data_IF_019183270502
#
_entry.id   IF_019183270502
#
_cell.length_a   1.000
_cell.length_b   1.000
_cell.length_c   1.000
_cell.angle_alpha   90.00
_cell.angle_beta   90.00
_cell.angle_gamma   90.00
#
_symmetry.space_group_name_H-M   'P 1'
#
loop_
_entity.id
_entity.type
_entity.pdbx_description
1 polymer ?
#
# COMPACT_ATOMS: atom_id res chain seq x y z
N UNK A 1 2.35 -20.28 -13.60
CA UNK A 1 1.13 -19.49 -13.52
C UNK A 1 1.15 -18.41 -12.29
N UNK A 2 0.29 -17.44 -12.25
CA UNK A 2 0.44 -16.15 -11.44
C UNK A 2 -0.42 -17.02 -10.04
N UNK A 3 -0.30 -17.20 -8.77
CA UNK A 3 -0.34 -17.55 -7.58
C UNK A 3 -0.87 -16.21 -6.54
N UNK A 4 -0.29 -15.21 -6.74
CA UNK A 4 -0.40 -13.97 -5.70
C UNK A 4 -0.33 -12.89 -6.68
N UNK A 5 -1.16 -11.93 -5.97
CA UNK A 5 -0.88 -10.31 -6.45
C UNK A 5 -1.14 -9.25 -5.47
N UNK A 6 0.16 -8.91 -5.25
CA UNK A 6 0.38 -7.65 -4.40
C UNK A 6 -0.29 -6.09 -5.06
N UNK A 7 -0.65 -5.72 -4.12
CA UNK A 7 -1.45 -4.49 -4.17
C UNK A 7 -1.31 -3.29 -3.43
N UNK A 8 -0.69 -2.34 -3.88
CA UNK A 8 -0.15 -0.58 -3.10
C UNK A 8 -2.08 -0.14 -2.54
N UNK A 9 -2.00 0.58 -1.86
CA UNK A 9 -3.29 0.97 -1.61
C UNK A 9 -3.61 2.43 -2.41
N UNK A 10 -2.79 3.55 -1.82
CA UNK A 10 -3.32 4.80 -2.06
C UNK A 10 -2.72 5.20 -3.58
N UNK A 11 -3.58 5.43 -4.58
CA UNK A 11 -3.67 5.59 -6.03
C UNK A 11 -3.87 4.75 -6.72
N UNK A 12 -3.82 3.51 -5.61
CA UNK A 12 -4.06 2.27 -6.48
C UNK A 12 -5.57 1.45 -6.12
N UNK A 13 -5.84 0.93 -5.00
CA UNK A 13 -7.08 0.52 -4.60
C UNK A 13 -7.80 1.35 -4.15
N UNK A 14 -7.58 2.34 -3.39
CA UNK A 14 -8.02 3.24 -3.04
C UNK A 14 -7.50 4.80 -3.09
N UNK A 15 -8.36 5.94 -3.14
CA UNK A 15 -8.45 7.39 -3.22
C UNK A 15 -8.88 8.11 -1.94
N UNK A 16 -7.90 8.87 -1.51
CA UNK A 16 -8.60 10.67 -0.66
C UNK A 16 -9.31 11.04 -1.58
N UNK A 17 -10.57 11.49 -1.04
CA UNK A 17 -11.50 12.65 -1.32
C UNK A 17 -11.16 13.96 -0.86
N UNK A 18 -10.90 14.06 0.35
CA UNK A 18 -10.39 15.31 0.98
C UNK A 18 -9.07 15.27 1.78
N UNK A 19 -8.08 15.43 0.68
CA UNK A 19 -7.11 15.46 1.39
C UNK A 19 -6.32 16.85 2.52
N UNK A 20 -6.69 16.62 3.46
CA UNK A 20 -6.22 17.35 4.78
C UNK A 20 -4.93 17.59 4.92
N UNK A 21 -4.02 16.12 4.75
CA UNK A 21 -2.64 16.26 4.48
C UNK A 21 -2.25 16.53 6.55
N UNK A 22 -2.72 15.97 7.21
CA UNK A 22 -2.90 16.43 8.53
C UNK A 22 -1.19 16.01 9.73
N UNK A 23 -0.48 15.09 8.36
CA UNK A 23 0.83 14.43 8.95
C UNK A 23 1.77 15.67 8.36
N UNK A 24 1.46 16.15 7.05
CA UNK A 24 2.35 17.38 6.57
C UNK A 24 2.33 18.51 7.31
N UNK A 25 0.76 18.86 8.28
CA UNK A 25 0.60 20.74 9.09
C UNK A 25 1.22 19.77 10.30
N UNK A 26 1.40 18.80 10.83
CA UNK A 26 2.04 18.47 11.88
C UNK A 26 3.46 18.39 12.06
N UNK A 27 4.10 17.92 10.82
CA UNK A 27 5.53 18.66 10.32
C UNK A 27 5.24 19.67 10.50
N UNK A 28 4.87 21.01 10.00
CA UNK A 28 4.67 22.22 10.06
C UNK A 28 4.71 22.47 10.78
N UNK A 29 4.06 22.67 12.12
CA UNK A 29 3.89 22.89 13.25
C UNK A 29 5.11 22.74 13.96
N UNK A 30 5.55 21.65 14.07
CA UNK A 30 7.12 21.12 15.02
C UNK A 30 8.34 22.41 14.02
N UNK A 31 8.48 22.36 12.67
CA UNK A 31 9.33 23.36 12.27
C UNK A 31 8.92 24.56 12.95
N UNK A 32 7.95 24.86 13.07
CA UNK A 32 7.58 26.09 13.45
C UNK A 32 7.46 26.81 14.89
N UNK A 33 7.69 25.68 15.30
CA UNK A 33 8.65 25.54 16.99
C UNK A 33 10.27 25.84 16.84
N UNK A 34 10.70 25.55 15.72
CA UNK A 34 12.06 25.41 15.82
C UNK A 34 12.56 23.90 15.64
N UNK A 35 11.53 23.13 15.81
CA UNK A 35 12.07 21.77 15.69
C UNK A 35 13.06 21.02 14.20
N UNK A 36 14.30 20.49 14.35
CA UNK A 36 14.46 19.60 13.14
C UNK A 36 13.80 18.57 12.53
N UNK A 37 12.64 18.74 11.90
CA UNK A 37 12.02 18.05 11.01
C UNK A 37 12.33 17.58 9.88
N UNK A 38 13.10 16.15 9.19
CA UNK A 38 14.12 15.82 8.15
C UNK A 38 13.08 15.13 7.67
N UNK A 39 13.59 14.71 6.98
CA UNK A 39 12.87 13.32 6.41
C UNK A 39 12.92 11.87 7.10
N UNK A 40 13.62 11.71 7.99
CA UNK A 40 13.57 10.80 8.65
C UNK A 40 12.27 10.92 9.69
N UNK A 41 11.96 12.15 10.17
CA UNK A 41 10.74 12.42 10.51
C UNK A 41 9.45 11.75 10.23
N UNK A 42 9.67 12.15 8.79
CA UNK A 42 8.53 11.59 7.79
C UNK A 42 8.34 10.14 7.91
N UNK A 43 9.79 9.66 7.81
CA UNK A 43 9.76 7.78 7.48
C UNK A 43 9.07 7.38 9.11
N UNK A 44 9.69 7.97 10.08
CA UNK A 44 9.11 7.49 11.02
C UNK A 44 7.68 7.26 11.56
N UNK A 45 6.75 8.56 11.04
CA UNK A 45 5.42 8.94 11.20
C UNK A 45 5.12 7.64 10.15
N UNK A 46 5.56 6.85 8.80
CA UNK A 46 5.07 6.01 8.35
C UNK A 46 5.36 4.56 9.17
N UNK A 47 6.54 4.44 10.08
CA UNK A 47 7.24 3.29 10.27
C UNK A 47 6.53 2.72 11.86
N UNK A 48 6.15 4.25 12.50
CA UNK A 48 6.04 3.81 14.19
C UNK A 48 4.48 3.20 14.09
N UNK A 49 4.30 2.26 14.89
CA UNK A 49 2.98 1.34 15.07
C UNK A 49 1.96 2.28 16.49
N UNK A 50 2.50 3.67 15.89
CA UNK A 50 2.10 4.69 17.61
C UNK A 50 0.59 5.75 16.49
N UNK A 51 -0.18 6.11 16.97
CA UNK A 51 -1.64 6.61 16.87
C UNK A 51 -0.75 8.43 16.40
N UNK A 52 -1.46 8.89 16.03
CA UNK A 52 -1.21 10.39 15.41
C UNK A 52 -0.90 11.33 16.41
N UNK A 53 -1.10 11.11 17.39
CA UNK A 53 -0.56 11.64 19.14
C UNK A 53 0.17 11.69 19.19
N UNK A 54 0.73 10.55 19.45
CA UNK A 54 1.76 9.29 19.61
C UNK A 54 2.83 9.62 19.09
N UNK A 55 3.01 10.03 17.55
CA UNK A 55 3.96 10.68 16.73
C UNK A 55 4.28 12.34 17.10
N UNK A 56 3.49 13.15 17.36
CA UNK A 56 3.49 14.52 17.64
C UNK A 56 4.58 14.85 19.07
N UNK A 57 4.22 13.31 19.76
CA UNK A 57 5.11 13.28 21.54
C UNK A 57 5.99 12.67 21.27
N UNK A 58 6.69 11.93 20.37
CA UNK A 58 7.70 11.20 19.81
C UNK A 58 8.24 12.16 19.49
N UNK A 59 8.18 12.89 18.57
CA UNK A 59 8.96 14.15 17.69
C UNK A 59 9.19 15.63 18.71
N UNK A 60 9.08 15.35 20.15
CA UNK A 60 8.67 16.39 20.83
C UNK A 60 7.97 17.79 20.07
N UNK A 61 6.72 17.96 19.11
CA UNK A 61 5.95 18.61 18.97
C UNK A 61 4.78 19.17 20.27
N UNK A 62 4.82 20.04 20.57
CA UNK A 62 4.15 20.63 21.69
C UNK A 62 2.78 21.05 20.98
N UNK A 63 1.58 20.57 21.05
CA UNK A 63 0.14 20.55 20.41
C UNK A 63 -0.40 21.26 21.54
N UNK A 64 -1.01 22.39 21.75
CA UNK A 64 -1.98 23.27 22.30
C UNK A 64 -3.33 22.55 22.85
N UNK A 65 -4.31 22.20 23.10
CA UNK A 65 -5.53 21.66 23.09
C UNK A 65 -6.00 22.06 21.71
N UNK A 66 -5.98 22.81 21.79
CA UNK A 66 -6.75 23.57 20.20
C UNK A 66 -5.86 23.16 18.83
N UNK A 67 -4.98 23.26 18.74
CA UNK A 67 -4.22 22.39 17.43
C UNK A 67 -4.28 21.36 17.79
N UNK A 68 -4.53 20.41 18.43
CA UNK A 68 -4.54 19.19 18.29
C UNK A 68 -6.25 18.74 18.62
N UNK A 69 -7.06 19.45 18.94
CA UNK A 69 -7.96 19.21 18.00
C UNK A 69 -8.15 19.33 17.13
N UNK A 70 -7.85 20.50 15.95
CA UNK A 70 -7.77 20.93 14.70
C UNK A 70 -7.14 19.97 13.94
N UNK A 71 -5.81 18.97 14.52
CA UNK A 71 -4.78 18.26 13.47
C UNK A 71 -6.13 16.61 13.38
N UNK A 72 -7.03 16.81 14.71
CA UNK A 72 -7.68 15.30 15.09
C UNK A 72 -8.51 15.48 14.23
N UNK A 73 -9.06 16.38 13.79
CA UNK A 73 -10.25 16.83 12.71
C UNK A 73 -9.92 16.77 11.47
N UNK A 74 -8.51 16.87 11.02
CA UNK A 74 -8.53 16.85 10.28
C UNK A 74 -7.65 15.46 9.51
N UNK A 75 -6.92 14.90 10.28
CA UNK A 75 -6.89 13.71 10.37
C UNK A 75 -8.44 12.92 9.61
N UNK A 76 -9.30 12.88 10.84
CA UNK A 76 -11.00 12.11 10.86
C UNK A 76 -11.41 12.63 9.22
N UNK A 77 -11.53 13.97 8.81
CA UNK A 77 -11.67 14.40 7.67
C UNK A 77 -11.28 13.72 6.47
N UNK A 78 -10.02 13.49 6.65
CA UNK A 78 -9.35 12.75 5.41
C UNK A 78 -9.71 11.34 5.53
N UNK A 79 -9.52 10.42 6.63
CA UNK A 79 -9.76 9.18 6.41
C UNK A 79 -11.05 8.24 6.41
N UNK A 80 -12.18 9.44 6.62
CA UNK A 80 -13.44 9.22 6.36
C UNK A 80 -13.95 9.64 4.77
N UNK A 81 -13.09 10.72 4.01
CA UNK A 81 -12.81 10.54 2.92
C UNK A 81 -12.40 9.58 1.89
N UNK A 82 -11.91 8.68 2.89
CA UNK A 82 -11.11 7.80 1.91
C UNK A 82 -12.18 6.42 1.06
N UNK A 83 -11.88 6.02 -0.03
CA UNK A 83 -13.15 5.40 -0.62
C UNK A 83 -11.74 4.56 -1.73
N UNK A 84 -12.86 3.40 -2.03
CA UNK A 84 -12.14 2.41 -3.09
C UNK A 84 -12.33 3.20 -4.58
N UNK A 85 -11.19 2.77 -5.42
CA UNK A 85 -11.80 2.37 -6.63
C UNK A 85 -12.45 1.64 -7.13
N UNK A 86 -13.78 1.83 -8.59
CA UNK A 86 -14.61 0.64 -8.40
C UNK A 86 -13.53 -0.64 -9.53
N UNK A 87 -12.95 -0.25 -9.92
CA UNK A 87 -12.33 -0.80 -10.79
C UNK A 87 -11.10 -1.68 -9.51
N UNK A 88 -10.77 -1.34 -8.76
CA UNK A 88 -10.23 -2.02 -7.91
C UNK A 88 -11.04 -3.10 -7.26
N UNK A 89 -12.30 -2.91 -7.18
CA UNK A 89 -13.11 -3.55 -5.94
C UNK A 89 -12.89 -4.85 -6.69
N UNK A 90 -13.88 -4.84 -8.16
CA UNK A 90 -13.66 -5.71 -9.65
C UNK A 90 -13.10 -6.80 -9.56
N UNK A 91 -11.47 -6.02 -9.76
CA UNK A 91 -10.60 -6.70 -10.13
C UNK A 91 -9.68 -7.80 -8.92
N UNK A 92 -10.17 -7.31 -7.90
CA UNK A 92 -10.01 -8.25 -6.42
C UNK A 92 -10.99 -9.42 -6.48
N UNK A 93 -12.07 -9.04 -6.55
CA UNK A 93 -13.04 -10.24 -6.83
C UNK A 93 -13.00 -10.98 -7.35
N UNK A 94 -12.49 -10.75 -9.14
CA UNK A 94 -12.22 -11.84 -9.90
C UNK A 94 -10.80 -12.36 -9.75
N UNK A 95 -9.69 -12.12 -9.34
CA UNK A 95 -8.91 -12.34 -8.92
C UNK A 95 -9.08 -13.89 -7.92
N UNK A 96 -9.73 -12.91 -6.39
CA UNK A 96 -10.16 -14.18 -5.74
C UNK A 96 -10.64 -14.73 -5.91
N UNK A 97 -11.72 -15.02 -6.59
CA UNK A 97 -12.64 -16.20 -7.19
C UNK A 97 -12.19 -17.09 -8.12
N UNK A 98 -11.06 -16.28 -8.96
CA UNK A 98 -9.98 -17.36 -9.76
C UNK A 98 -8.84 -18.41 -8.80
N UNK A 99 -8.79 -18.12 -7.75
CA UNK A 99 -8.29 -18.60 -6.90
C UNK A 99 -6.55 -17.95 -6.45
N UNK A 100 -6.61 -16.51 -6.65
CA UNK A 100 -5.38 -16.05 -6.68
C UNK A 100 -5.52 -15.49 -5.15
N UNK A 101 -4.50 -15.65 -4.76
CA UNK A 101 -4.20 -14.42 -3.68
C UNK A 101 -4.14 -13.42 -3.82
N UNK A 102 -4.65 -12.49 -2.80
CA UNK A 102 -4.54 -10.94 -3.13
C UNK A 102 -4.19 -10.60 -1.33
N UNK A 103 -3.08 -9.98 -1.85
CA UNK A 103 -2.33 -8.77 -0.54
C UNK A 103 -2.26 -7.43 -0.70
N UNK A 104 -2.58 -6.07 0.24
CA UNK A 104 -2.14 -5.02 0.50
C UNK A 104 -0.77 -4.98 0.81
N UNK A 105 0.28 -4.34 0.30
CA UNK A 105 1.66 -3.60 0.42
C UNK A 105 1.20 -2.53 0.27
N UNK A 106 1.64 -1.61 1.36
CA UNK A 106 1.42 -0.19 1.37
C UNK A 106 2.48 0.68 2.86
N UNK A 107 3.17 1.86 1.94
CA UNK A 107 3.63 2.62 3.13
C UNK A 107 2.27 3.79 3.55
N UNK A 108 2.18 3.52 5.01
CA UNK A 108 1.12 4.19 5.22
C UNK A 108 1.42 4.34 7.25
N UNK A 109 1.02 5.66 7.16
CA UNK A 109 1.16 6.01 8.87
C UNK A 109 -0.54 4.82 9.51
N UNK A 110 0.02 4.22 10.74
CA UNK A 110 -1.11 3.25 11.08
C UNK A 110 -3.02 3.70 11.72
N UNK A 111 -2.86 5.29 11.55
CA UNK A 111 -4.41 5.50 11.15
C UNK A 111 -5.37 5.06 9.97
N UNK A 112 -4.52 4.77 9.27
CA UNK A 112 -5.24 4.38 7.56
C UNK A 112 -5.04 3.08 7.32
N UNK A 113 -4.01 2.59 8.43
CA UNK A 113 -4.09 0.71 8.53
C UNK A 113 -5.79 0.36 8.41
N UNK A 114 -6.60 0.36 9.44
CA UNK A 114 -7.69 0.03 9.79
C UNK A 114 -8.99 0.53 8.39
N UNK A 115 -8.86 1.72 8.33
CA UNK A 115 -9.73 1.95 7.26
C UNK A 115 -9.44 1.64 6.17
N UNK A 116 -7.97 1.26 5.46
CA UNK A 116 -8.08 0.10 4.27
C UNK A 116 -8.65 -1.57 4.41
N UNK A 117 -8.60 -2.23 5.92
CA UNK A 117 -8.76 -3.55 6.09
C UNK A 117 -10.40 -3.52 6.15
N UNK A 118 -10.79 -2.68 6.60
CA UNK A 118 -12.36 -1.92 6.55
C UNK A 118 -13.23 -1.92 4.90
N UNK A 119 -12.51 -1.28 4.25
CA UNK A 119 -13.04 -1.51 2.85
C UNK A 119 -12.60 -2.54 1.66
N UNK A 120 -11.77 -3.18 2.48
CA UNK A 120 -11.37 -4.65 1.59
C UNK A 120 -11.62 -5.86 2.78
N UNK A 121 -12.62 -6.02 3.40
CA UNK A 121 -12.87 -6.91 4.58
C UNK A 121 -12.66 -8.76 3.87
N UNK A 122 -12.01 -8.58 2.98
CA UNK A 122 -11.80 -9.93 2.39
C UNK A 122 -10.76 -10.03 1.88
N UNK A 123 -9.54 -9.05 2.34
CA UNK A 123 -8.34 -9.26 2.05
C UNK A 123 -7.71 -9.58 3.53
N UNK A 124 -7.31 -10.78 3.52
CA UNK A 124 -6.54 -11.21 4.87
C UNK A 124 -5.16 -11.00 4.61
N UNK A 125 -4.42 -10.46 3.55
CA UNK A 125 -3.11 -10.30 3.85
C UNK A 125 -2.79 -9.02 3.97
N UNK A 126 -1.78 -8.54 4.69
CA UNK A 126 -1.55 -7.24 4.96
C UNK A 126 0.04 -7.02 4.79
N UNK A 127 0.95 -6.13 4.68
CA UNK A 127 2.26 -5.38 4.98
C UNK A 127 2.25 -4.42 4.70
N UNK A 128 1.94 -3.40 6.24
CA UNK A 128 1.80 -2.04 6.44
C UNK A 128 3.28 -1.83 6.62
N UNK A 129 3.97 -0.46 6.15
CA UNK A 129 4.84 -0.14 6.96
C UNK A 129 5.09 0.28 8.07
N UNK A 130 3.90 0.34 9.14
CA UNK A 130 3.84 1.09 10.42
C UNK A 130 3.68 -0.38 11.42
N UNK A 131 3.20 -1.32 11.07
CA UNK A 131 2.95 -2.56 11.47
C UNK A 131 4.55 -3.39 11.35
N UNK A 132 5.35 -2.81 10.27
CA UNK A 132 6.56 -3.86 10.37
C UNK A 132 7.99 -2.95 10.53
N UNK A 133 7.37 -1.43 10.66
CA UNK A 133 8.87 -0.80 11.17
C UNK A 133 9.78 -0.35 9.80
N UNK A 134 9.10 -0.65 8.53
CA UNK A 134 10.20 -0.84 7.43
C UNK A 134 9.00 -0.26 5.79
N UNK A 135 9.99 0.85 5.11
CA UNK A 135 8.82 1.18 3.77
C UNK A 135 9.75 0.25 2.53
N UNK A 136 8.44 0.08 1.59
CA UNK A 136 8.67 0.29 0.31
C UNK A 136 9.90 1.09 0.01
N UNK A 137 11.10 0.58 -0.97
CA UNK A 137 11.31 -0.66 -1.48
C UNK A 137 12.12 -1.57 -0.52
N UNK A 138 12.33 -1.35 0.73
CA UNK A 138 13.14 -2.41 1.45
C UNK A 138 12.48 -3.52 1.05
N UNK A 139 13.44 -4.73 0.49
CA UNK A 139 13.25 -6.00 0.44
C UNK A 139 12.42 -6.78 1.07
N UNK A 140 12.44 -5.90 2.54
CA UNK A 140 11.94 -7.51 3.66
C UNK A 140 10.45 -6.99 3.92
N UNK A 141 9.55 -6.15 3.33
CA UNK A 141 8.35 -5.82 3.19
C UNK A 141 7.64 -6.76 2.21
N UNK A 142 8.29 -6.89 0.78
CA UNK A 142 7.70 -7.84 0.31
C UNK A 142 7.90 -9.15 0.64
N UNK A 143 9.07 -9.66 1.26
CA UNK A 143 9.57 -10.87 1.77
C UNK A 143 8.59 -11.64 2.74
N UNK A 144 7.96 -10.57 3.54
CA UNK A 144 7.28 -11.09 4.90
C UNK A 144 5.91 -10.76 4.15
N UNK A 145 5.44 -10.37 3.49
CA UNK A 145 4.13 -10.47 2.76
C UNK A 145 3.88 -11.63 2.25
N UNK A 146 5.00 -12.19 1.28
CA UNK A 146 5.19 -13.25 0.71
C UNK A 146 5.01 -14.37 1.45
N UNK A 147 6.18 -14.58 2.23
CA UNK A 147 5.76 -15.32 3.43
C UNK A 147 4.54 -15.86 4.33
N UNK A 148 3.84 -14.47 4.73
CA UNK A 148 2.61 -14.53 5.40
C UNK A 148 1.39 -15.56 4.24
N UNK A 149 1.70 -15.31 3.04
CA UNK A 149 0.62 -15.80 1.79
C UNK A 149 1.26 -17.13 1.88
N UNK A 150 2.33 -17.64 2.21
CA UNK A 150 2.63 -19.14 1.90
C UNK A 150 3.29 -18.85 0.10
N UNK A 151 3.81 -17.98 0.11
CA UNK A 151 4.17 -18.14 -1.47
C UNK A 151 5.92 -17.43 -1.61
N UNK A 152 6.72 -17.94 -2.61
CA UNK A 152 8.19 -17.53 -2.74
C UNK A 152 7.80 -16.15 -3.57
N UNK A 153 8.56 -14.94 -3.49
CA UNK A 153 9.11 -14.03 -4.20
C UNK A 153 10.05 -14.78 -5.45
N UNK A 154 10.43 -15.68 -5.26
CA UNK A 154 11.66 -16.13 -6.19
C UNK A 154 11.68 -15.59 -7.63
N UNK A 155 12.56 -15.28 -8.72
CA UNK A 155 12.58 -14.78 -9.70
C UNK A 155 12.20 -15.85 -10.53
N UNK A 156 12.61 -17.03 -10.54
CA UNK A 156 13.00 -18.10 -11.49
C UNK A 156 12.52 -19.66 -11.55
N UNK A 157 10.95 -19.61 -11.66
CA UNK A 157 10.72 -20.79 -12.11
C UNK A 157 10.98 -22.18 -11.54
N UNK A 158 9.97 -21.76 -10.24
CA UNK A 158 9.59 -22.74 -9.52
C UNK A 158 8.26 -22.93 -9.96
N UNK A 159 7.83 -23.74 -10.71
CA UNK A 159 6.12 -24.27 -11.42
C UNK A 159 5.46 -24.24 -10.31
N UNK A 160 5.81 -24.87 -9.43
CA UNK A 160 4.87 -25.24 -7.71
C UNK A 160 4.54 -24.39 -7.20
N UNK A 161 5.66 -23.15 -7.01
CA UNK A 161 5.03 -22.41 -6.50
C UNK A 161 4.72 -21.09 -6.81
N UNK A 162 4.65 -20.96 -8.36
CA UNK A 162 3.36 -19.74 -8.86
C UNK A 162 4.74 -18.90 -9.43
N UNK A 163 4.38 -17.79 -9.87
CA UNK A 163 4.41 -16.56 -9.84
C UNK A 163 3.92 -15.20 -9.05
N UNK A 164 4.41 -14.37 -8.52
CA UNK A 164 3.76 -12.96 -7.63
C UNK A 164 4.37 -12.01 -8.33
N UNK A 165 2.70 -10.80 -8.36
CA UNK A 165 2.86 -9.95 -9.14
C UNK A 165 2.56 -8.89 -7.98
N UNK A 166 3.27 -7.56 -8.26
CA UNK A 166 2.54 -6.44 -7.55
C UNK A 166 2.50 -5.54 -8.85
N UNK A 167 1.45 -4.37 -8.36
CA UNK A 167 1.15 -3.74 -8.70
C UNK A 167 0.74 -2.18 -8.34
N UNK A 168 1.49 -1.14 -8.75
CA UNK A 168 0.61 0.40 -7.97
C UNK A 168 0.75 1.41 -8.57
N UNK A 169 1.39 2.66 -8.06
CA UNK A 169 1.36 4.10 -8.87
C UNK A 169 2.99 4.43 -8.59
N UNK A 170 3.95 4.09 -8.10
CA UNK A 170 4.97 4.22 -7.54
C UNK A 170 6.11 3.10 -8.16
N UNK A 171 6.89 3.96 -9.51
CA UNK A 171 7.74 3.05 -9.81
C UNK A 171 8.62 2.56 -9.03
N UNK A 172 9.16 3.62 -8.28
CA UNK A 172 9.99 3.19 -6.82
C UNK A 172 9.66 1.98 -6.16
N UNK A 173 9.00 1.99 -5.72
CA UNK A 173 7.71 1.17 -4.42
C UNK A 173 7.09 0.11 -5.24
N UNK A 174 6.36 0.21 -6.28
CA UNK A 174 5.35 -0.85 -6.78
C UNK A 174 6.28 -1.60 -8.35
N UNK A 175 7.41 -1.12 -8.53
CA UNK A 175 7.90 -1.59 -9.90
C UNK A 175 9.23 -2.11 -9.56
N UNK A 176 9.86 -1.44 -9.67
CA UNK A 176 11.60 -1.19 -9.22
C UNK A 176 12.10 -2.44 -7.73
N UNK A 177 11.16 -1.62 -6.83
CA UNK A 177 11.45 -2.48 -5.30
C UNK A 177 10.79 -3.95 -5.31
N UNK A 178 9.63 -4.16 -5.89
CA UNK A 178 9.37 -5.77 -5.78
C UNK A 178 10.39 -6.62 -6.98
N UNK A 179 10.75 -6.01 -8.35
CA UNK A 179 11.92 -6.49 -8.91
C UNK A 179 13.02 -6.83 -8.33
N UNK A 180 13.98 -6.36 -7.53
CA UNK A 180 14.57 -6.58 -6.68
C UNK A 180 14.50 -7.60 -5.59
N UNK A 181 13.28 -7.74 -5.33
CA UNK A 181 13.33 -8.85 -4.16
C UNK A 181 12.73 -9.99 -5.13
N UNK A 182 12.27 -9.99 -6.20
CA UNK A 182 12.16 -11.07 -7.20
C UNK A 182 10.67 -11.28 -7.36
N UNK A 183 9.49 -10.24 -7.35
CA UNK A 183 8.03 -9.84 -7.44
C UNK A 183 8.24 -9.42 -8.81
N UNK A 184 7.05 -9.65 -9.90
CA UNK A 184 7.02 -8.93 -10.78
C UNK A 184 6.39 -7.50 -10.84
N UNK A 185 7.26 -6.52 -10.72
CA UNK A 185 6.34 -4.99 -10.36
C UNK A 185 5.72 -4.59 -11.62
N UNK A 186 4.57 -3.97 -11.47
CA UNK A 186 3.77 -3.05 -12.83
C UNK A 186 3.22 -1.98 -12.18
N UNK A 187 3.60 -0.98 -13.45
CA UNK A 187 3.05 0.35 -13.34
C UNK A 187 1.97 0.83 -13.62
N UNK A 188 0.92 1.22 -12.44
CA UNK A 188 -0.58 1.70 -12.70
C UNK A 188 -0.51 3.16 -13.23
N UNK A 189 -1.03 3.32 -14.68
CA UNK A 189 -1.16 4.59 -14.93
C UNK A 189 -2.91 5.55 -14.84
N UNK A 190 -3.19 5.48 -13.63
CA UNK A 190 -4.76 5.98 -13.39
C UNK A 190 -4.63 7.09 -14.36
N UNK A 191 -3.99 8.11 -14.68
CA UNK A 191 -4.18 9.14 -14.91
C UNK A 191 -3.76 9.77 -16.43
N UNK A 192 -3.43 8.76 -17.02
CA UNK A 192 -2.79 8.68 -18.54
C UNK A 192 -2.23 7.63 -19.51
N UNK A 193 -1.64 7.78 -20.14
CA UNK A 193 -0.93 7.30 -21.40
C UNK A 193 0.00 5.84 -21.02
N UNK A 194 -0.41 5.25 -20.14
CA UNK A 194 0.60 3.94 -19.83
C UNK A 194 -0.15 2.33 -20.51
N UNK A 195 0.39 1.30 -20.31
CA UNK A 195 0.11 0.06 -20.58
C UNK A 195 -0.94 -0.57 -19.60
N UNK A 196 -0.92 0.03 -18.48
CA UNK A 196 -1.49 -0.58 -17.82
C UNK A 196 -2.60 0.99 -17.15
N UNK A 197 -3.98 0.84 -17.12
CA UNK A 197 -5.06 2.21 -16.74
C UNK A 197 -5.35 2.15 -15.56
N UNK A 198 -5.88 1.08 -15.68
CA UNK A 198 -7.01 0.81 -15.08
C UNK A 198 -6.79 -1.14 -14.09
N UNK A 199 -7.07 -1.26 -12.93
CA UNK A 199 -7.04 -2.57 -12.08
C UNK A 199 -7.82 -3.83 -13.12
N UNK A 200 -9.04 -3.58 -13.56
CA UNK A 200 -9.81 -4.53 -14.25
C UNK A 200 -9.30 -4.98 -15.39
N UNK A 201 -8.35 -3.98 -16.62
CA UNK A 201 -7.45 -4.62 -17.24
C UNK A 201 -6.43 -5.48 -16.89
N UNK A 202 -6.09 -4.93 -15.70
CA UNK A 202 -4.59 -5.81 -15.26
C UNK A 202 -5.12 -7.20 -14.64
N UNK A 203 -6.54 -6.87 -13.78
CA UNK A 203 -7.26 -8.47 -13.74
C UNK A 203 -6.84 -9.16 -14.81
N UNK A 204 -7.53 -9.21 -15.80
CA UNK A 204 -7.63 -9.30 -17.51
C UNK A 204 -6.66 -10.47 -17.86
N UNK A 205 -5.48 -9.46 -17.97
CA UNK A 205 -4.21 -9.56 -18.12
C UNK A 205 -3.18 -10.70 -17.34
N UNK A 206 -4.18 -10.71 -15.76
CA UNK A 206 -3.24 -11.94 -14.94
C UNK A 206 -4.08 -13.00 -15.08
N UNK A 207 -5.56 -13.43 -15.70
CA UNK A 207 -6.14 -14.29 -15.69
C UNK A 207 -6.17 -15.22 -17.19
N UNK A 208 -5.65 -13.96 -18.09
CA UNK A 208 -5.69 -14.24 -19.30
C UNK A 208 -4.03 -15.61 -19.75
N UNK A 209 -3.42 -14.88 -18.70
CA UNK A 209 -1.73 -15.02 -18.75
C UNK A 209 -2.03 -17.02 -18.27
N UNK A 210 -3.21 -17.34 -16.91
CA UNK A 210 -2.73 -18.34 -16.22
C UNK A 210 -4.13 -19.32 -16.78
N UNK A 211 -4.91 -19.06 -17.80
CA UNK A 211 -5.76 -20.05 -18.94
C UNK A 211 -4.51 -20.39 -19.75
N UNK A 212 -3.73 -19.41 -20.65
CA UNK A 212 -2.97 -19.87 -21.49
C UNK A 212 -1.70 -21.28 -21.41
N UNK A 213 -1.15 -20.62 -19.84
CA UNK A 213 -0.25 -21.60 -19.09
C UNK A 213 -0.93 -23.05 -18.96
N UNK A 214 -2.30 -23.08 -18.50
CA UNK A 214 -2.94 -24.45 -18.10
C UNK A 214 -3.79 -24.90 -19.50
N UNK A 215 -3.62 -24.25 -20.72
CA UNK A 215 -3.97 -25.04 -21.96
C UNK A 215 -2.59 -25.71 -23.15
N UNK A 216 -1.08 -24.93 -22.53
CA UNK A 216 -0.32 -25.22 -23.21
C UNK A 216 0.62 -26.52 -22.37
N UNK A 217 0.19 -27.08 -21.19
CA UNK A 217 0.57 -27.85 -20.54
C UNK A 217 0.12 -29.12 -20.64
#
# INVERSE_FOLDING_TARGET
MISAVLFDAFGTIVRIRRRTNPYLQLMREGRRQGLSITPESTHFAMTANLPFAGIADHLGIALSASKRMELSEALEKELSSIEPYPDAVRAIAELQDSGILVAVCSNLAKPYGPVIKGLFPNIEYHAFSFELGVTKPDPHIYRFICGQMGVDPGHWFDPEKGQVLMIGDSPKCDRDGPRAAGIMGHLLHRDAHGPITDLTQFARLVLDRNRAERLGS
#
